data_IF_377900934766
#
_entry.id   IF_377900934766
#
_cell.length_a   1.000
_cell.length_b   1.000
_cell.length_c   1.000
_cell.angle_alpha   90.00
_cell.angle_beta   90.00
_cell.angle_gamma   90.00
#
_symmetry.space_group_name_H-M   'P 1'
#
loop_
_entity.id
_entity.type
_entity.pdbx_description
1 polymer ?
#
# COMPACT_ATOMS: atom_id res chain seq x y z
N UNK A 1 23.05 -66.96 19.49
CA UNK A 1 23.52 -66.46 19.26
C UNK A 1 24.08 -66.16 18.06
N UNK A 2 24.45 -67.19 17.64
CA UNK A 2 24.73 -67.55 15.80
C UNK A 2 23.47 -67.52 14.47
N UNK A 3 21.97 -67.83 15.24
CA UNK A 3 20.82 -67.87 14.39
C UNK A 3 20.46 -66.47 14.15
N UNK A 4 20.88 -65.58 15.00
CA UNK A 4 20.00 -64.36 14.74
C UNK A 4 21.55 -63.40 13.79
N UNK A 5 22.47 -64.30 14.16
CA UNK A 5 23.68 -62.99 12.65
C UNK A 5 23.28 -63.21 11.63
N UNK A 6 22.54 -64.95 11.36
CA UNK A 6 22.22 -64.72 10.22
C UNK A 6 21.43 -64.10 8.91
N UNK A 7 20.52 -64.14 9.44
CA UNK A 7 19.08 -63.27 9.39
C UNK A 7 19.28 -61.68 9.29
N UNK A 8 20.51 -61.02 10.42
CA UNK A 8 20.98 -59.80 9.76
C UNK A 8 21.65 -59.92 8.65
N UNK A 9 22.65 -60.79 8.34
CA UNK A 9 23.35 -60.84 7.35
C UNK A 9 22.58 -60.68 6.04
N UNK A 10 21.22 -61.76 5.75
CA UNK A 10 20.25 -62.02 5.02
C UNK A 10 19.35 -60.83 4.63
N UNK A 11 19.32 -59.88 5.91
CA UNK A 11 18.60 -58.70 5.32
C UNK A 11 19.74 -57.69 5.04
N UNK A 12 20.41 -57.76 5.66
CA UNK A 12 21.55 -56.56 4.84
C UNK A 12 22.00 -56.60 3.53
N UNK A 13 22.39 -58.03 3.18
CA UNK A 13 22.78 -58.60 1.98
C UNK A 13 21.97 -58.15 0.46
N UNK A 14 20.52 -58.12 1.20
CA UNK A 14 19.28 -57.98 0.40
C UNK A 14 19.23 -56.25 0.11
N UNK A 15 19.13 -55.83 1.29
CA UNK A 15 19.44 -54.44 1.46
C UNK A 15 20.07 -53.61 -0.10
N UNK A 16 21.40 -54.01 0.30
CA UNK A 16 23.32 -53.69 -0.27
C UNK A 16 22.92 -53.89 -2.11
N UNK A 17 21.90 -55.30 -2.51
CA UNK A 17 21.20 -56.11 -3.78
C UNK A 17 20.88 -54.42 -4.34
N UNK A 18 19.95 -54.38 -3.95
CA UNK A 18 19.02 -53.04 -4.16
C UNK A 18 19.47 -51.25 -4.40
N UNK A 19 20.58 -50.98 -3.91
CA UNK A 19 20.80 -49.83 -4.25
C UNK A 19 21.93 -49.76 -4.97
N UNK A 20 22.97 -50.97 -5.24
CA UNK A 20 23.60 -50.45 -6.41
C UNK A 20 24.12 -51.91 -7.16
N UNK A 21 24.66 -51.32 -8.28
CA UNK A 21 25.13 -52.87 -9.23
C UNK A 21 26.73 -52.96 -8.15
N UNK A 22 26.63 -54.92 -7.75
CA UNK A 22 27.69 -55.58 -7.57
C UNK A 22 29.00 -55.35 -8.45
N UNK A 23 30.14 -55.26 -7.48
CA UNK A 23 31.56 -55.09 -8.43
C UNK A 23 31.15 -56.81 -8.32
N UNK A 24 31.97 -56.98 -10.09
CA UNK A 24 32.14 -58.47 -10.41
C UNK A 24 33.89 -58.72 -10.25
N UNK A 25 33.79 -59.72 -9.52
CA UNK A 25 35.28 -60.19 -9.36
C UNK A 25 35.59 -61.39 -9.68
N UNK A 26 36.36 -61.83 -11.35
CA UNK A 26 36.56 -63.02 -11.44
C UNK A 26 38.00 -63.52 -10.73
N UNK A 27 37.52 -64.81 -9.83
CA UNK A 27 39.08 -65.93 -9.23
C UNK A 27 39.46 -66.82 -10.47
N UNK A 28 39.49 -66.92 -11.34
CA UNK A 28 39.84 -67.97 -12.18
C UNK A 28 39.11 -69.27 -12.35
N UNK A 29 39.42 -70.01 -13.21
CA UNK A 29 38.15 -71.01 -13.35
C UNK A 29 37.12 -71.23 -13.16
N UNK A 30 36.52 -69.78 -14.19
CA UNK A 30 35.35 -69.52 -14.37
C UNK A 30 33.86 -69.32 -13.20
N UNK A 31 34.42 -69.13 -11.89
CA UNK A 31 33.83 -68.55 -10.76
C UNK A 31 34.13 -67.13 -10.79
N UNK A 32 33.10 -66.33 -10.73
CA UNK A 32 32.62 -65.43 -10.58
C UNK A 32 31.76 -64.80 -9.19
N UNK A 33 32.44 -63.77 -8.44
CA UNK A 33 32.29 -63.03 -7.10
C UNK A 33 31.74 -61.99 -6.47
N UNK A 34 30.64 -61.16 -6.29
CA UNK A 34 30.18 -60.44 -6.20
C UNK A 34 29.93 -59.88 -5.32
N UNK A 35 30.40 -58.17 -5.29
CA UNK A 35 30.82 -57.34 -3.96
C UNK A 35 29.74 -56.55 -3.93
N UNK A 36 28.71 -56.38 -2.75
CA UNK A 36 27.86 -55.72 -2.78
C UNK A 36 28.72 -54.36 -1.84
N UNK A 37 28.56 -53.25 -2.48
CA UNK A 37 29.13 -52.40 -1.12
C UNK A 37 27.98 -50.95 -0.52
N UNK A 38 28.16 -50.07 0.59
CA UNK A 38 27.46 -48.94 0.23
C UNK A 38 28.11 -47.92 1.00
N UNK A 39 27.72 -46.91 0.67
CA UNK A 39 28.56 -45.57 0.79
C UNK A 39 28.39 -45.78 2.45
N UNK A 40 29.89 -45.02 2.61
CA UNK A 40 29.82 -44.66 4.42
C UNK A 40 28.53 -43.34 4.95
N UNK A 41 28.32 -43.82 5.97
CA UNK A 41 27.45 -42.49 6.45
C UNK A 41 27.95 -40.91 6.38
N UNK A 42 29.79 -41.03 6.68
CA UNK A 42 30.26 -39.86 6.49
C UNK A 42 30.33 -39.23 4.83
N UNK A 43 29.98 -40.26 3.60
CA UNK A 43 29.57 -39.91 2.25
C UNK A 43 28.35 -39.61 1.60
N UNK A 44 27.66 -40.36 2.73
CA UNK A 44 26.34 -39.66 2.45
C UNK A 44 26.05 -38.42 2.93
N UNK A 45 26.74 -38.07 4.08
CA UNK A 45 26.44 -36.88 5.08
C UNK A 45 27.18 -35.41 3.69
N UNK A 46 28.60 -35.64 3.46
CA UNK A 46 28.99 -34.85 2.85
C UNK A 46 27.94 -34.74 1.14
N UNK A 47 27.55 -35.28 0.65
CA UNK A 47 26.57 -35.54 -0.42
C UNK A 47 25.23 -34.29 -0.26
N UNK A 48 25.29 -34.17 1.08
CA UNK A 48 24.08 -33.51 1.40
C UNK A 48 24.25 -32.12 1.75
N UNK A 49 26.38 -31.57 1.99
CA UNK A 49 26.53 -30.41 2.35
C UNK A 49 26.20 -29.24 1.68
N UNK A 50 26.37 -29.59 0.49
CA UNK A 50 26.44 -28.65 -0.75
C UNK A 50 24.74 -27.93 -0.72
N UNK A 51 23.92 -28.50 -0.05
CA UNK A 51 22.44 -27.99 -0.41
C UNK A 51 21.98 -27.53 0.91
N UNK A 52 22.91 -27.82 2.13
CA UNK A 52 22.93 -27.15 3.25
C UNK A 52 23.30 -26.50 3.18
N UNK A 53 24.67 -25.43 2.96
CA UNK A 53 24.94 -24.49 2.66
C UNK A 53 24.46 -23.46 1.95
N UNK A 54 24.19 -24.24 0.59
CA UNK A 54 23.51 -23.55 -0.35
C UNK A 54 22.02 -22.92 0.06
N UNK A 55 21.46 -23.03 0.98
CA UNK A 55 20.56 -22.67 1.90
C UNK A 55 20.28 -22.05 2.71
N UNK A 56 21.78 -22.14 3.87
CA UNK A 56 22.44 -21.24 4.36
C UNK A 56 22.30 -19.22 4.01
N UNK A 57 22.68 -20.17 2.34
CA UNK A 57 23.62 -18.85 1.83
C UNK A 57 22.44 -18.10 1.40
N UNK A 58 21.06 -18.81 0.97
CA UNK A 58 20.14 -18.42 0.55
C UNK A 58 19.02 -17.30 1.40
N UNK A 59 19.23 -18.38 2.48
CA UNK A 59 18.36 -17.56 3.87
C UNK A 59 18.91 -16.06 4.07
N UNK A 60 20.28 -16.31 4.44
CA UNK A 60 20.99 -14.91 4.80
C UNK A 60 21.04 -13.97 3.48
N UNK A 61 21.14 -14.07 2.17
CA UNK A 61 20.87 -13.17 1.27
C UNK A 61 19.53 -12.17 1.26
N UNK A 62 18.51 -13.40 1.61
CA UNK A 62 16.94 -12.97 1.77
C UNK A 62 16.85 -11.69 2.48
N UNK A 63 17.87 -12.10 3.83
CA UNK A 63 17.67 -11.61 4.94
C UNK A 63 17.81 -10.33 4.54
N UNK A 64 19.61 -10.17 4.10
CA UNK A 64 20.28 -8.83 3.55
C UNK A 64 19.55 -7.81 2.68
N UNK A 65 18.48 -8.75 1.86
CA UNK A 65 17.73 -7.80 0.69
C UNK A 65 16.43 -7.57 1.10
N UNK A 66 15.78 -8.33 2.42
CA UNK A 66 14.77 -7.66 3.34
C UNK A 66 14.97 -6.54 4.33
N UNK A 67 16.33 -6.68 4.66
CA UNK A 67 17.07 -5.34 5.58
C UNK A 67 17.39 -3.51 4.63
N UNK A 68 17.73 -4.02 3.47
CA UNK A 68 17.84 -2.95 2.42
C UNK A 68 16.43 -2.44 2.04
N UNK A 69 15.61 -3.07 1.92
CA UNK A 69 14.25 -2.68 1.70
C UNK A 69 13.73 -2.20 2.40
N UNK A 70 13.71 -2.55 3.85
CA UNK A 70 13.10 -1.70 4.71
C UNK A 70 14.12 -0.60 5.33
N UNK A 71 15.14 -0.44 5.28
CA UNK A 71 15.98 0.61 5.20
C UNK A 71 15.86 1.68 4.47
N UNK A 72 15.66 1.53 3.33
CA UNK A 72 15.31 2.48 1.62
C UNK A 72 13.84 3.03 1.95
N UNK A 73 12.73 2.37 2.32
CA UNK A 73 12.04 2.65 2.80
C UNK A 73 11.79 3.48 4.03
N UNK A 74 11.86 3.13 5.15
CA UNK A 74 12.20 3.90 6.01
C UNK A 74 13.30 5.07 5.79
N UNK A 75 14.07 4.99 5.23
CA UNK A 75 14.70 6.88 4.84
C UNK A 75 13.77 7.29 3.75
N UNK A 76 13.23 6.80 2.97
CA UNK A 76 12.13 7.50 2.06
C UNK A 76 11.22 8.00 2.82
N UNK A 77 10.95 7.88 4.16
CA UNK A 77 9.57 8.16 4.62
C UNK A 77 9.90 9.07 5.33
N UNK A 78 11.66 8.99 6.10
CA UNK A 78 11.78 10.19 6.85
C UNK A 78 12.25 11.40 6.09
N UNK A 79 12.67 11.78 4.76
CA UNK A 79 13.14 12.54 4.34
C UNK A 79 11.55 13.37 3.55
N UNK A 80 10.49 12.65 3.44
CA UNK A 80 9.76 13.02 3.10
C UNK A 80 8.40 13.81 4.37
N UNK A 81 8.86 12.63 5.54
CA UNK A 81 7.92 13.62 6.88
C UNK A 81 9.52 15.36 7.21
N UNK A 82 10.34 15.19 7.01
CA UNK A 82 11.29 16.48 6.65
C UNK A 82 11.21 17.64 6.42
N UNK A 83 10.46 17.02 4.85
CA UNK A 83 10.40 17.91 3.69
C UNK A 83 8.90 18.52 3.61
N UNK A 84 7.80 18.10 4.86
CA UNK A 84 6.66 17.82 4.61
C UNK A 84 6.03 18.98 5.61
N UNK A 85 7.01 19.06 6.77
CA UNK A 85 7.30 19.21 7.92
C UNK A 85 7.90 20.73 8.29
N UNK A 86 9.18 21.13 7.13
CA UNK A 86 9.67 22.16 7.13
C UNK A 86 8.91 23.13 5.87
N UNK A 87 8.62 22.49 4.77
CA UNK A 87 7.35 23.45 3.98
C UNK A 87 6.58 23.98 4.24
N UNK A 88 5.94 22.91 5.10
CA UNK A 88 4.92 24.10 5.76
C UNK A 88 4.91 24.88 7.24
N UNK A 89 6.04 24.72 7.24
CA UNK A 89 6.81 25.79 8.38
C UNK A 89 7.13 26.93 7.87
N UNK A 90 7.29 26.93 6.84
CA UNK A 90 8.24 27.96 5.45
C UNK A 90 7.19 28.58 5.22
N UNK A 91 5.75 28.11 4.48
CA UNK A 91 4.98 28.20 4.11
C UNK A 91 4.15 29.06 4.51
N UNK A 92 3.53 28.91 6.10
CA UNK A 92 3.19 29.16 7.44
C UNK A 92 3.02 30.40 7.76
N UNK A 93 4.42 30.65 7.29
CA UNK A 93 5.11 32.52 7.62
C UNK A 93 4.38 33.67 6.90
N UNK A 94 4.85 33.16 5.59
CA UNK A 94 4.52 34.27 4.35
C UNK A 94 2.83 33.97 4.30
N UNK A 95 2.18 33.22 4.62
CA UNK A 95 0.31 32.88 4.66
C UNK A 95 0.36 33.27 5.66
N UNK A 96 0.55 33.53 6.83
CA UNK A 96 0.17 34.34 7.72
C UNK A 96 -0.18 36.14 7.79
N UNK A 97 0.95 36.16 6.87
CA UNK A 97 1.45 37.90 6.59
C UNK A 97 0.65 38.12 5.47
N UNK A 98 0.00 37.21 4.39
CA UNK A 98 -0.89 37.85 3.76
C UNK A 98 -2.15 37.86 4.20
N UNK A 99 -2.64 36.66 5.17
CA UNK A 99 -4.05 37.09 5.85
C UNK A 99 -3.91 38.24 6.58
N UNK A 100 -3.18 38.58 7.07
CA UNK A 100 -3.16 40.24 7.59
C UNK A 100 -3.38 41.29 6.78
N UNK A 101 -2.78 40.67 5.53
CA UNK A 101 -2.57 42.28 4.67
C UNK A 101 -4.19 42.22 4.19
N UNK A 102 -4.94 41.11 4.12
CA UNK A 102 -6.20 40.93 3.26
C UNK A 102 -6.32 41.69 4.74
N UNK A 103 -6.86 41.42 5.44
CA UNK A 103 -7.66 42.04 6.94
C UNK A 103 -7.48 43.40 6.91
N UNK A 104 -6.34 44.05 6.36
CA UNK A 104 -6.25 45.33 6.40
C UNK A 104 -7.08 46.21 5.02
N UNK A 105 -6.37 45.19 4.10
CA UNK A 105 -7.37 45.84 3.26
C UNK A 105 -9.19 45.50 2.70
N UNK A 106 -9.64 44.49 3.83
CA UNK A 106 -10.83 44.61 3.53
C UNK A 106 -11.44 45.46 4.91
N UNK A 107 -10.85 46.30 5.88
CA UNK A 107 -11.32 46.76 6.51
C UNK A 107 -11.29 48.27 6.10
N UNK A 108 -9.81 48.61 4.94
CA UNK A 108 -9.91 49.91 3.81
C UNK A 108 -10.66 49.94 2.53
N UNK A 109 -11.73 48.70 2.49
CA UNK A 109 -12.09 48.79 1.37
C UNK A 109 -12.91 47.75 1.11
N UNK A 110 -14.39 47.89 2.36
CA UNK A 110 -15.01 46.53 2.48
C UNK A 110 -15.72 45.97 1.29
N UNK A 111 -16.68 46.72 0.77
CA UNK A 111 -17.19 46.31 -0.44
C UNK A 111 -16.68 46.05 -1.53
N UNK A 112 -14.97 45.28 -1.84
CA UNK A 112 -14.72 45.18 -3.00
C UNK A 112 -14.63 43.28 -2.65
N UNK A 113 -15.14 42.86 -3.78
CA UNK A 113 -15.14 41.50 -3.97
C UNK A 113 -13.76 40.68 -3.94
N UNK A 114 -12.79 41.42 -4.83
CA UNK A 114 -11.62 41.14 -5.23
C UNK A 114 -10.45 40.16 -3.72
N UNK A 115 -10.99 41.21 -3.33
CA UNK A 115 -10.63 40.80 -1.82
C UNK A 115 -10.84 39.99 -0.93
N UNK A 116 -12.21 39.46 -0.83
CA UNK A 116 -12.51 38.12 -0.77
C UNK A 116 -12.12 37.05 -1.62
N UNK A 117 -12.06 37.19 -2.65
CA UNK A 117 -12.04 35.90 -3.68
C UNK A 117 -9.81 36.06 -3.42
N UNK A 118 -9.04 36.72 -3.32
CA UNK A 118 -7.67 36.94 -2.34
C UNK A 118 -7.69 36.10 -1.32
N UNK A 119 -8.64 36.67 -0.61
CA UNK A 119 -8.46 35.88 1.22
C UNK A 119 -8.69 33.85 1.19
N UNK A 120 -9.73 34.18 0.03
CA UNK A 120 -10.76 32.76 -0.09
C UNK A 120 -9.35 31.73 -0.83
N UNK A 121 -8.61 32.45 -1.78
CA UNK A 121 -7.30 31.40 -2.19
C UNK A 121 -6.24 31.53 -1.00
N UNK A 122 -5.30 32.47 -0.51
CA UNK A 122 -4.80 32.37 0.86
C UNK A 122 -5.39 30.87 1.88
N UNK A 123 -6.21 31.54 2.03
CA UNK A 123 -6.98 30.07 3.27
C UNK A 123 -6.88 28.91 2.74
N UNK A 124 -6.71 28.84 1.18
CA UNK A 124 -6.85 27.55 0.25
C UNK A 124 -5.23 26.92 0.98
N UNK A 125 -4.27 27.96 0.43
CA UNK A 125 -2.90 27.68 0.72
C UNK A 125 -2.31 27.80 2.39
N UNK A 126 -3.31 28.51 3.17
CA UNK A 126 -3.54 27.58 4.60
C UNK A 126 -3.38 26.35 4.78
N UNK A 127 -4.73 26.13 4.25
CA UNK A 127 -5.09 24.52 4.31
C UNK A 127 -4.57 23.36 3.77
N UNK A 128 -3.60 23.55 3.00
CA UNK A 128 -2.36 23.24 1.91
C UNK A 128 -1.10 23.20 3.14
N UNK A 129 -0.88 23.86 3.72
CA UNK A 129 0.11 24.26 4.49
C UNK A 129 0.28 23.39 5.40
N UNK A 130 -1.31 23.10 6.48
CA UNK A 130 -1.60 22.56 7.62
C UNK A 130 -1.68 21.02 7.37
N UNK A 131 -2.13 21.07 6.35
CA UNK A 131 -2.21 19.23 5.44
C UNK A 131 -0.93 18.49 5.48
N UNK A 132 0.21 19.72 4.94
CA UNK A 132 1.23 18.77 5.11
C UNK A 132 2.19 18.92 6.24
N UNK A 133 1.90 19.90 7.48
CA UNK A 133 2.56 19.87 9.04
C UNK A 133 1.49 18.49 9.57
N UNK A 134 0.26 17.98 9.30
CA UNK A 134 -0.12 16.92 9.94
C UNK A 134 0.65 15.95 8.85
N UNK A 135 1.37 15.57 8.16
CA UNK A 135 1.66 14.67 7.98
C UNK A 135 3.35 14.45 8.22
N UNK A 136 4.20 15.53 8.64
CA UNK A 136 4.96 15.73 9.72
C UNK A 136 5.01 15.62 11.30
N UNK A 137 3.98 15.48 11.78
CA UNK A 137 3.70 15.33 13.04
C UNK A 137 2.86 14.34 13.57
N UNK A 138 2.61 14.25 14.70
CA UNK A 138 1.74 12.94 15.46
C UNK A 138 0.49 13.37 15.20
N UNK A 139 -0.09 12.41 14.36
CA UNK A 139 -1.38 13.24 13.80
C UNK A 139 -2.24 12.66 15.14
N UNK A 140 -3.07 13.39 15.72
CA UNK A 140 -4.12 13.47 16.57
C UNK A 140 -5.21 12.04 15.60
N UNK A 141 -5.51 11.49 16.30
CA UNK A 141 -6.84 10.16 15.79
C UNK A 141 -7.48 10.38 16.74
N UNK A 142 -8.96 10.81 16.29
CA UNK A 142 -10.21 10.76 16.85
C UNK A 142 -11.41 9.26 16.39
N UNK A 143 -12.00 9.54 17.16
CA UNK A 143 -12.82 8.05 17.43
C UNK A 143 -14.38 9.11 16.87
N UNK A 144 -14.39 9.33 15.53
CA UNK A 144 -15.76 9.27 14.47
C UNK A 144 -15.83 8.65 13.71
N UNK A 145 -17.38 9.26 13.27
CA UNK A 145 -18.47 8.70 12.34
C UNK A 145 -17.83 9.10 10.97
N UNK A 146 -17.39 7.89 9.93
CA UNK A 146 -17.22 7.60 8.81
C UNK A 146 -18.18 8.23 7.81
N UNK A 147 -19.13 7.70 8.32
CA UNK A 147 -20.13 8.51 7.53
C UNK A 147 -20.33 9.72 7.73
N UNK A 148 -20.76 10.26 8.46
CA UNK A 148 -20.31 12.29 8.83
C UNK A 148 -19.36 12.65 8.01
N UNK A 149 -18.00 12.24 8.00
CA UNK A 149 -17.19 12.50 7.66
C UNK A 149 -17.01 12.29 5.82
N UNK A 150 -17.34 11.32 5.54
CA UNK A 150 -17.79 11.25 4.00
C UNK A 150 -18.92 12.14 3.62
N UNK A 151 -20.04 12.61 4.67
CA UNK A 151 -21.07 13.16 4.21
C UNK A 151 -20.06 14.67 4.05
N UNK A 152 -19.64 15.24 4.99
CA UNK A 152 -18.82 16.56 4.96
C UNK A 152 -18.09 16.74 3.63
N UNK A 153 -17.09 15.56 3.59
CA UNK A 153 -16.18 15.64 2.69
C UNK A 153 -16.75 15.60 0.67
N UNK A 154 -18.19 15.10 0.66
CA UNK A 154 -19.29 15.06 -0.53
C UNK A 154 -19.40 16.30 -0.87
N UNK A 155 -19.94 17.23 0.30
CA UNK A 155 -20.91 18.39 0.74
C UNK A 155 -19.64 19.14 -0.08
N UNK A 156 -18.47 19.28 0.60
CA UNK A 156 -17.13 20.16 0.35
C UNK A 156 -16.88 19.99 -1.05
N UNK A 157 -16.39 18.66 -2.06
CA UNK A 157 -16.41 18.76 -2.93
C UNK A 157 -17.64 19.36 -3.91
N UNK A 158 -19.10 18.80 -3.84
CA UNK A 158 -19.89 19.50 -4.42
C UNK A 158 -20.19 21.18 -5.11
N UNK A 159 -19.78 21.82 -3.62
CA UNK A 159 -19.87 23.16 -3.58
C UNK A 159 -18.45 23.39 -4.82
N UNK A 160 -17.58 22.36 -5.18
CA UNK A 160 -16.18 23.03 -5.73
C UNK A 160 -16.34 22.17 -7.30
N UNK A 161 -17.16 21.14 -7.39
CA UNK A 161 -17.28 20.99 -8.98
C UNK A 161 -18.19 20.99 -9.86
N UNK A 162 -18.20 21.09 -10.85
CA UNK A 162 -19.29 21.10 -11.89
C UNK A 162 -20.31 21.07 -11.52
N UNK A 163 -21.55 21.52 -12.07
CA UNK A 163 -22.91 20.78 -12.00
C UNK A 163 -23.14 19.69 -12.68
N UNK A 164 -22.52 19.73 -13.50
CA UNK A 164 -22.43 17.90 -14.51
C UNK A 164 -22.31 16.99 -14.01
N UNK A 165 -21.27 17.03 -12.66
CA UNK A 165 -20.58 15.91 -11.72
C UNK A 165 -21.51 15.39 -10.39
N UNK A 166 -22.26 14.33 -10.74
CA UNK A 166 -23.19 13.96 -9.53
C UNK A 166 -22.60 13.30 -8.45
N UNK A 167 -22.95 13.25 -7.33
CA UNK A 167 -22.63 12.51 -6.23
C UNK A 167 -23.50 11.97 -5.37
N UNK A 168 -23.25 10.69 -5.31
CA UNK A 168 -24.43 9.56 -4.82
C UNK A 168 -23.26 9.32 -3.26
N UNK A 169 -23.98 9.17 -2.15
CA UNK A 169 -23.47 8.61 -0.66
C UNK A 169 -24.51 7.30 -0.80
N UNK A 170 -23.79 6.32 -0.44
CA UNK A 170 -25.12 5.22 0.27
C UNK A 170 -23.81 4.38 1.39
N UNK A 171 -24.71 4.55 2.08
CA UNK A 171 -24.27 4.41 3.94
C UNK A 171 -25.45 2.70 3.94
N UNK A 172 -24.32 1.97 4.37
CA UNK A 172 -25.07 0.31 4.58
C UNK A 172 -25.65 0.27 6.20
N UNK A 173 -24.74 0.73 6.66
CA UNK A 173 -24.93 0.90 8.10
C UNK A 173 -25.15 2.49 8.60
N UNK A 174 -25.29 2.83 9.68
CA UNK A 174 -25.47 3.78 10.32
C UNK A 174 -24.47 4.04 11.88
N UNK A 175 -24.22 5.32 11.77
CA UNK A 175 -22.68 5.03 12.71
C UNK A 175 -21.85 4.02 12.73
N UNK A 176 -20.83 3.73 11.66
CA UNK A 176 -19.71 3.20 12.03
C UNK A 176 -18.98 4.36 12.02
N UNK A 177 -18.21 3.55 13.32
CA UNK A 177 -17.25 4.76 14.04
C UNK A 177 -15.37 3.92 14.11
N UNK A 178 -15.01 5.10 13.37
CA UNK A 178 -13.53 4.57 13.65
C UNK A 178 -12.61 5.55 13.97
N UNK A 179 -11.08 5.50 13.96
CA UNK A 179 -9.99 6.37 14.55
C UNK A 179 -9.58 6.75 13.47
N UNK A 180 -9.69 8.12 12.88
CA UNK A 180 -9.19 8.77 11.91
C UNK A 180 -8.73 10.24 12.10
N UNK A 181 -7.55 10.14 11.70
CA UNK A 181 -7.08 11.74 11.30
C UNK A 181 -7.77 12.48 10.18
N UNK A 182 -8.79 12.79 11.05
CA UNK A 182 -10.10 13.78 9.83
C UNK A 182 -9.40 14.49 9.06
N UNK A 183 -8.13 15.36 9.07
CA UNK A 183 -8.16 16.14 8.16
C UNK A 183 -7.15 15.55 6.37
N UNK A 184 -6.01 14.54 7.28
CA UNK A 184 -5.91 13.86 6.25
C UNK A 184 -6.84 12.77 5.76
N UNK A 185 -7.51 12.10 6.38
CA UNK A 185 -8.70 11.51 5.72
C UNK A 185 -9.43 12.30 4.79
N UNK A 186 -10.06 13.20 4.85
CA UNK A 186 -10.29 14.11 4.20
C UNK A 186 -10.03 14.15 2.82
N UNK A 187 -8.98 14.63 3.14
CA UNK A 187 -7.05 14.82 2.06
C UNK A 187 -7.22 14.12 1.02
N UNK A 188 -7.76 12.83 2.03
CA UNK A 188 -7.74 11.29 0.84
C UNK A 188 -8.51 11.23 -0.42
N UNK A 189 -9.92 11.90 0.29
CA UNK A 189 -11.47 11.49 -0.08
C UNK A 189 -11.35 12.70 -1.55
N UNK A 190 -11.11 13.57 -1.03
CA UNK A 190 -10.42 14.67 -2.27
C UNK A 190 -10.01 14.58 -2.99
N UNK A 191 -8.69 13.40 -3.05
CA UNK A 191 -7.84 13.55 -3.84
C UNK A 191 -8.40 12.36 -5.11
N UNK A 192 -9.59 11.56 -4.55
CA UNK A 192 -9.60 10.50 -4.98
C UNK A 192 -10.85 11.44 -6.08
N UNK A 193 -11.62 12.52 -5.49
CA UNK A 193 -12.73 12.71 -6.14
C UNK A 193 -11.91 13.64 -7.01
N UNK A 194 -11.18 14.62 -7.19
CA UNK A 194 -10.62 15.44 -8.21
C UNK A 194 -9.75 14.13 -9.39
N UNK A 195 -9.55 13.24 -8.47
CA UNK A 195 -9.03 12.86 -9.67
C UNK A 195 -10.11 11.88 -10.71
N UNK A 196 -11.35 11.62 -10.02
CA UNK A 196 -12.55 11.26 -10.64
C UNK A 196 -12.94 12.15 -11.39
N UNK A 197 -13.26 12.95 -11.12
CA UNK A 197 -13.58 14.45 -11.92
C UNK A 197 -13.03 14.65 -13.59
N UNK A 198 -11.37 14.66 -12.59
CA UNK A 198 -10.42 14.68 -14.35
C UNK A 198 -10.84 13.37 -14.84
N UNK A 199 -11.00 12.27 -14.61
CA UNK A 199 -11.04 11.19 -15.12
C UNK A 199 -12.47 10.89 -15.88
N UNK A 200 -13.33 11.70 -15.36
CA UNK A 200 -14.53 12.28 -16.62
C UNK A 200 -14.51 13.39 -17.02
N UNK A 201 -13.37 14.33 -17.21
CA UNK A 201 -13.28 15.42 -18.11
C UNK A 201 -14.56 16.42 -17.54
N UNK A 202 -14.90 16.11 -16.33
CA UNK A 202 -16.01 17.12 -15.00
C UNK A 202 -17.33 17.17 -15.35
N UNK A 203 -17.53 15.57 -16.20
CA UNK A 203 -18.78 15.21 -16.21
C UNK A 203 -19.12 14.29 -15.97
N UNK A 204 -20.15 13.47 -15.39
CA UNK A 204 -20.32 11.85 -14.49
C UNK A 204 -21.02 11.86 -12.98
N UNK A 205 -20.82 10.96 -12.74
CA UNK A 205 -21.13 10.42 -11.79
C UNK A 205 -19.81 9.72 -10.53
N UNK A 206 -19.84 10.34 -9.16
CA UNK A 206 -19.14 9.90 -8.03
C UNK A 206 -19.86 9.21 -7.34
N UNK A 207 -19.72 7.70 -7.09
CA UNK A 207 -20.59 7.22 -6.29
C UNK A 207 -19.85 6.39 -5.17
N UNK A 208 -19.96 6.69 -3.83
CA UNK A 208 -19.19 6.35 -2.67
C UNK A 208 -20.37 5.90 -2.00
N UNK A 209 -19.89 4.43 -1.53
CA UNK A 209 -20.28 3.66 -0.57
C UNK A 209 -19.61 2.83 0.24
N UNK A 210 -19.98 2.88 1.84
CA UNK A 210 -19.80 2.47 3.13
C UNK A 210 -20.42 0.51 2.91
N UNK A 211 -19.47 -0.03 3.53
CA UNK A 211 -19.85 -0.93 4.32
C UNK A 211 -18.71 -1.68 5.19
N UNK A 212 -19.35 -2.73 6.01
CA UNK A 212 -18.35 -3.41 6.75
C UNK A 212 -18.18 -4.90 6.88
N UNK A 213 -17.19 -5.42 6.46
CA UNK A 213 -16.86 -6.70 6.30
C UNK A 213 -17.14 -7.29 7.31
N UNK A 214 -17.05 -8.57 7.29
CA UNK A 214 -17.48 -10.22 8.56
C UNK A 214 -16.39 -10.12 9.61
N UNK A 215 -14.77 -9.50 9.09
CA UNK A 215 -13.48 -8.92 9.88
C UNK A 215 -13.46 -7.95 10.56
N UNK A 216 -15.21 -6.86 10.86
CA UNK A 216 -15.83 -5.56 11.25
C UNK A 216 -14.57 -4.46 10.55
N UNK A 217 -13.48 -4.44 8.89
CA UNK A 217 -12.92 -3.49 8.76
C UNK A 217 -14.22 -2.90 7.81
N UNK A 218 -14.14 -1.55 7.71
CA UNK A 218 -14.64 -0.45 7.14
C UNK A 218 -14.44 -0.48 6.28
N UNK A 219 -15.21 -0.93 5.17
CA UNK A 219 -14.77 -0.71 3.60
C UNK A 219 -15.51 0.37 2.86
N UNK A 220 -14.38 1.36 2.22
CA UNK A 220 -15.15 2.34 1.19
C UNK A 220 -14.74 2.23 -0.44
N UNK A 221 -15.69 2.15 -0.87
CA UNK A 221 -15.85 2.15 -2.50
C UNK A 221 -16.04 3.69 -2.87
N UNK A 222 -15.19 4.01 -3.94
CA UNK A 222 -15.05 5.46 -4.67
C UNK A 222 -15.15 5.00 -6.42
N UNK A 223 -16.08 4.82 -6.62
CA UNK A 223 -16.81 4.69 -7.45
C UNK A 223 -16.58 6.08 -9.00
N UNK A 224 -16.12 6.21 -9.69
CA UNK A 224 -16.27 7.01 -11.19
C UNK A 224 -17.05 6.61 -12.36
N UNK A 225 -17.42 7.32 -12.97
CA UNK A 225 -17.53 6.86 -14.60
C UNK A 225 -16.51 7.31 -15.82
N UNK A 226 -15.21 7.63 -15.25
CA UNK A 226 -14.69 8.48 -15.85
C UNK A 226 -13.89 7.01 -17.40
N UNK A 227 -12.74 7.65 -17.59
CA UNK A 227 -12.24 6.97 -18.98
C UNK A 227 -11.70 5.58 -18.39
N UNK A 228 -11.66 5.18 -16.96
CA UNK A 228 -10.59 4.19 -16.72
C UNK A 228 -9.44 4.04 -16.59
N UNK A 229 -8.52 2.98 -16.05
CA UNK A 229 -7.15 2.54 -15.90
C UNK A 229 -7.64 1.52 -16.21
N UNK A 230 -5.86 0.67 -17.22
CA UNK A 230 -5.34 -0.37 -17.81
C UNK A 230 -5.17 -1.03 -16.04
N UNK A 231 -5.95 -2.41 -16.41
CA UNK A 231 -4.91 -3.25 -15.57
C UNK A 231 -3.62 -3.61 -15.37
N UNK A 232 -3.07 -3.29 -16.00
CA UNK A 232 -1.39 -3.25 -16.20
C UNK A 232 -0.95 -2.16 -14.25
N UNK A 233 -1.65 -1.20 -14.88
CA UNK A 233 -1.45 -0.26 -14.29
C UNK A 233 -1.57 0.52 -13.12
N UNK A 234 -3.28 -1.06 -12.52
CA UNK A 234 -3.40 -0.26 -11.10
C UNK A 234 -2.52 -0.34 -9.73
N UNK A 235 -1.20 -1.34 -9.76
CA UNK A 235 -0.33 -0.67 -8.74
C UNK A 235 0.39 0.63 -9.31
N UNK A 236 1.05 0.78 -10.74
CA UNK A 236 1.57 1.74 -11.04
C UNK A 236 1.02 3.55 -10.60
N UNK A 237 -0.24 3.57 -10.80
CA UNK A 237 -1.20 4.80 -10.63
C UNK A 237 -0.67 5.30 -9.05
N UNK A 238 -0.31 4.55 -8.03
CA UNK A 238 0.24 4.87 -6.60
C UNK A 238 1.24 5.07 -6.78
N UNK A 239 2.21 5.01 -7.63
CA UNK A 239 4.00 5.58 -7.50
C UNK A 239 3.74 6.78 -7.25
N UNK A 240 5.12 7.60 -6.79
CA UNK A 240 4.98 8.99 -6.69
C UNK A 240 5.58 9.44 -8.31
N UNK A 241 5.26 10.39 -9.03
CA UNK A 241 5.36 11.06 -9.91
C UNK A 241 4.98 10.33 -11.21
N UNK A 242 3.83 9.54 -11.13
CA UNK A 242 2.88 9.11 -11.67
C UNK A 242 1.42 9.91 -12.87
N UNK A 243 1.72 10.18 -13.64
CA UNK A 243 0.68 10.84 -13.83
C UNK A 243 0.06 10.89 -15.33
N UNK A 244 -0.87 10.78 -15.61
CA UNK A 244 -1.13 11.04 -17.65
C UNK A 244 -1.67 12.20 -17.71
N UNK A 245 -1.51 13.21 -16.80
CA UNK A 245 -1.98 14.51 -16.98
C UNK A 245 -1.21 15.25 -17.42
N UNK A 246 -1.62 16.56 -18.56
CA UNK A 246 -0.35 17.54 -19.03
C UNK A 246 0.14 18.59 -17.84
N UNK A 247 -0.43 18.62 -16.97
CA UNK A 247 -0.59 19.55 -15.49
C UNK A 247 -0.60 18.80 -14.40
N UNK A 248 0.32 18.09 -13.27
CA UNK A 248 0.05 17.57 -12.37
C UNK A 248 1.32 17.03 -12.05
N UNK A 249 1.60 16.73 -10.53
CA UNK A 249 3.15 16.58 -10.13
C UNK A 249 2.89 14.81 -10.08
N UNK A 250 1.75 14.32 -10.40
CA UNK A 250 0.99 12.81 -10.28
C UNK A 250 1.68 12.49 -8.52
N UNK A 251 1.07 13.25 -7.64
CA UNK A 251 1.82 12.53 -5.91
C UNK A 251 0.15 12.67 -5.56
N UNK A 252 -0.99 12.94 -5.80
CA UNK A 252 -2.35 13.11 -4.82
C UNK A 252 -2.45 11.27 -5.17
N UNK A 253 -2.34 10.19 -5.62
CA UNK A 253 -2.77 8.92 -5.71
C UNK A 253 -1.43 8.12 -4.85
N UNK A 254 -0.43 8.50 -4.66
CA UNK A 254 0.75 8.18 -4.02
C UNK A 254 0.41 8.62 -2.47
N UNK A 255 0.28 9.83 -2.09
CA UNK A 255 -0.09 10.34 -0.79
C UNK A 255 -1.13 10.04 -0.03
N UNK A 256 -2.33 9.89 -0.86
CA UNK A 256 -3.50 9.44 -0.56
C UNK A 256 -3.40 7.73 0.16
N UNK A 257 -2.27 6.98 -0.91
CA UNK A 257 -1.66 5.92 -0.27
C UNK A 257 -1.00 6.08 0.69
N UNK A 258 0.00 6.57 1.11
CA UNK A 258 0.66 6.75 2.24
C UNK A 258 -0.08 7.23 3.83
N UNK A 259 -1.21 8.02 3.22
CA UNK A 259 -2.49 8.74 4.56
C UNK A 259 -3.14 7.14 4.76
N UNK A 260 -3.28 6.48 4.16
CA UNK A 260 -4.20 5.25 4.51
C UNK A 260 -3.63 4.26 4.64
N UNK A 261 -1.77 4.12 4.28
CA UNK A 261 -1.26 2.58 4.79
C UNK A 261 -0.31 2.53 5.62
N UNK A 262 0.12 3.94 5.67
CA UNK A 262 1.45 4.49 7.30
C UNK A 262 0.57 5.39 8.57
N UNK A 263 -0.46 6.00 7.96
CA UNK A 263 -0.69 6.93 9.19
C UNK A 263 -2.36 6.15 10.05
N UNK A 264 -3.14 5.43 8.70
CA UNK A 264 -4.15 4.79 8.99
C UNK A 264 -4.58 3.07 9.44
N UNK A 265 -3.04 2.75 9.05
CA UNK A 265 -2.51 1.39 8.95
C UNK A 265 -3.79 0.19 8.00
N UNK A 266 -4.50 0.83 7.03
CA UNK A 266 -5.36 0.62 6.47
C UNK A 266 -4.74 -0.10 5.04
N UNK A 267 -5.55 -0.29 3.59
CA UNK A 267 -5.54 -0.29 2.41
C UNK A 267 -6.45 0.49 1.13
N UNK A 268 -5.25 0.70 0.57
CA UNK A 268 -6.02 1.09 -0.58
C UNK A 268 -5.57 1.22 -1.51
N UNK A 269 -6.49 0.87 -3.18
CA UNK A 269 -6.22 -0.11 -4.18
C UNK A 269 -7.65 0.50 -5.08
N UNK A 270 -7.09 -0.10 -6.14
CA UNK A 270 -8.03 -0.24 -7.40
C UNK A 270 -8.78 -1.60 -7.43
N UNK A 271 -10.34 -1.62 -7.00
CA UNK A 271 -10.93 -2.79 -6.76
C UNK A 271 -11.03 -3.41 -8.11
N UNK A 272 -11.67 -2.32 -9.33
CA UNK A 272 -11.86 -2.76 -10.38
C UNK A 272 -11.85 -1.48 -11.29
N UNK A 273 -11.57 -1.66 -12.73
CA UNK A 273 -11.42 -0.71 -13.61
C UNK A 273 -11.61 -0.65 -15.15
N UNK A 274 -12.17 -0.52 -15.86
CA UNK A 274 -12.06 -0.63 -17.02
C UNK A 274 -12.22 0.36 -18.08
N UNK A 275 -11.71 0.48 -19.35
CA UNK A 275 -11.21 1.74 -19.81
C UNK A 275 -12.62 1.97 -20.95
N UNK A 276 -13.09 3.29 -20.69
CA UNK A 276 -14.40 3.95 -20.69
C UNK A 276 -15.12 3.18 -20.14
N UNK A 277 -15.44 2.49 -18.69
CA UNK A 277 -16.41 2.50 -18.00
C UNK A 277 -15.99 2.86 -16.71
N UNK A 278 -14.97 3.59 -15.98
CA UNK A 278 -14.97 3.93 -14.67
C UNK A 278 -13.78 3.39 -14.03
N UNK A 279 -13.74 3.70 -13.08
CA UNK A 279 -12.78 3.05 -11.72
C UNK A 279 -13.47 2.95 -10.26
N UNK A 280 -13.10 1.96 -9.63
CA UNK A 280 -13.26 2.02 -8.47
C UNK A 280 -12.47 1.77 -7.83
N UNK A 281 -11.84 2.61 -6.67
CA UNK A 281 -10.70 2.45 -5.74
C UNK A 281 -11.60 1.63 -4.27
N UNK A 282 -11.11 1.22 -4.14
CA UNK A 282 -11.40 0.61 -2.60
C UNK A 282 -10.34 1.33 -1.77
N UNK A 283 -10.60 1.46 -0.12
CA UNK A 283 -10.39 1.83 0.58
C UNK A 283 -10.44 0.71 2.08
N UNK A 284 -9.76 0.28 2.81
CA UNK A 284 -10.18 -0.63 3.79
C UNK A 284 -9.27 -0.38 4.58
N UNK A 285 -10.25 -0.08 6.25
CA UNK A 285 -9.84 0.32 7.10
C UNK A 285 -9.98 -0.81 8.25
N UNK A 286 -9.05 -0.68 9.92
CA UNK A 286 -9.59 -1.44 10.98
C UNK A 286 -10.75 -0.56 11.53
N UNK A 287 -11.96 -1.17 12.24
CA UNK A 287 -12.73 -0.66 13.03
C UNK A 287 -12.12 -1.38 14.33
N UNK A 288 -11.30 0.20 14.62
CA UNK A 288 -10.87 0.20 16.34
C UNK A 288 -12.40 0.34 17.21
N UNK A 289 -12.54 -0.68 17.98
CA UNK A 289 -13.35 -0.19 19.47
C UNK A 289 -13.06 0.42 20.06
#
# INVERSE_FOLDING_TARGET
PEENADAYYAKELKRLKGLRKPIEISLGDNQKQYIYYDDSNLLKQLAYYPYIQLSVIAIFLIGVLMALATTKNAEQNRVWVGLSKETAHQLGTPISSLLAWIEILKSNYPDDSMIDDMGNDINRLKTIAERFSKIGSKSEFELVSINDTLRQSVQYMQKRSSQMVTYTLTETQPNIQTQLCVPLFEWVIENLCKNAIDAMDGKGSIQIETTIDERKHVIIDITDTGKGIDKRQFKSVFKPGYTTKRRGWGLGLSLAKRIIEEYHHGKIFVKQSALNKGTTFRIILSQKK
#
